data_IF_477016594847
#
_entry.id   IF_477016594847
#
_cell.length_a   1.000
_cell.length_b   1.000
_cell.length_c   1.000
_cell.angle_alpha   90.00
_cell.angle_beta   90.00
_cell.angle_gamma   90.00
#
_symmetry.space_group_name_H-M   'P 1'
#
loop_
_entity.id
_entity.type
_entity.pdbx_description
1 polymer ?
#
# COMPACT_ATOMS: atom_id res chain seq x y z
N UNK A 1 21.51 -52.48 -30.82
CA UNK A 1 21.14 -53.46 -30.99
C UNK A 1 19.36 -53.18 -30.81
N UNK A 2 18.47 -53.24 -31.99
CA UNK A 2 18.24 -53.18 -33.23
C UNK A 2 16.76 -52.24 -33.96
N UNK A 3 16.51 -51.85 -34.50
CA UNK A 3 17.53 -51.91 -36.40
C UNK A 3 16.75 -50.50 -36.07
N UNK A 4 17.16 -49.57 -37.73
CA UNK A 4 17.82 -49.92 -39.17
C UNK A 4 16.55 -50.19 -40.25
N UNK A 5 16.98 -49.88 -41.21
CA UNK A 5 16.29 -49.69 -42.85
C UNK A 5 14.91 -48.50 -42.66
N UNK A 6 14.72 -47.86 -43.90
CA UNK A 6 15.80 -47.94 -45.24
C UNK A 6 15.38 -46.71 -45.89
N UNK A 7 16.40 -46.12 -47.10
CA UNK A 7 16.44 -45.21 -47.98
C UNK A 7 15.71 -46.13 -49.53
N UNK A 8 15.60 -45.30 -50.60
CA UNK A 8 16.13 -44.76 -51.13
C UNK A 8 15.50 -43.31 -51.84
N UNK A 9 15.61 -42.62 -52.00
CA UNK A 9 16.73 -41.84 -53.25
C UNK A 9 16.47 -42.01 -54.90
N UNK A 10 16.07 -41.20 -55.54
CA UNK A 10 16.09 -40.78 -56.77
C UNK A 10 16.20 -39.20 -57.63
N UNK A 11 17.07 -38.96 -57.83
CA UNK A 11 16.98 -37.95 -59.57
C UNK A 11 15.86 -36.70 -59.55
N UNK A 12 16.13 -35.57 -60.65
CA UNK A 12 17.26 -35.27 -61.40
C UNK A 12 17.18 -33.79 -61.50
N UNK A 13 18.24 -32.65 -61.20
CA UNK A 13 18.96 -31.74 -62.30
C UNK A 13 17.94 -30.51 -62.32
N UNK A 14 19.07 -29.60 -63.08
CA UNK A 14 18.24 -27.89 -62.75
C UNK A 14 18.48 -27.11 -64.07
N UNK A 15 18.59 -26.11 -63.85
CA UNK A 15 18.49 -24.40 -64.98
C UNK A 15 17.71 -23.95 -65.09
N UNK A 16 17.26 -22.54 -65.45
CA UNK A 16 18.38 -21.79 -65.26
C UNK A 16 18.51 -19.94 -65.34
N UNK A 17 19.19 -19.34 -64.90
CA UNK A 17 19.35 -17.36 -64.71
C UNK A 17 18.14 -16.92 -65.58
N UNK A 18 17.77 -15.92 -65.12
CA UNK A 18 17.89 -14.32 -65.41
C UNK A 18 16.98 -13.57 -66.31
N UNK A 19 16.63 -12.47 -66.20
CA UNK A 19 16.08 -11.11 -67.20
C UNK A 19 14.49 -11.14 -67.36
N UNK A 20 13.93 -10.21 -67.84
CA UNK A 20 13.68 -8.87 -67.28
C UNK A 20 12.37 -8.38 -67.66
N UNK A 21 12.51 -6.86 -66.58
CA UNK A 21 11.47 -6.32 -66.73
C UNK A 21 10.39 -5.96 -67.76
N UNK A 22 9.24 -6.00 -67.98
CA UNK A 22 8.22 -5.02 -68.15
C UNK A 22 7.32 -4.48 -67.33
N UNK A 23 6.81 -2.84 -67.59
CA UNK A 23 6.03 -2.37 -66.95
C UNK A 23 4.34 -3.03 -66.85
N UNK A 24 3.45 -2.91 -66.14
CA UNK A 24 2.29 -3.23 -66.43
C UNK A 24 1.51 -1.63 -66.86
N UNK A 25 0.47 -1.87 -67.78
CA UNK A 25 -0.14 -0.78 -68.36
C UNK A 25 -1.82 -0.83 -67.19
N UNK A 26 -2.32 -0.13 -66.75
CA UNK A 26 -3.67 0.30 -65.96
C UNK A 26 -5.16 -0.89 -67.04
N UNK A 27 -5.30 -1.69 -66.03
CA UNK A 27 -6.97 -1.86 -66.61
C UNK A 27 -7.71 -2.14 -64.96
N UNK A 28 -8.78 -0.95 -65.08
CA UNK A 28 -9.78 -1.07 -64.16
C UNK A 28 -10.62 -2.17 -64.38
N UNK A 29 -10.93 -3.18 -63.06
CA UNK A 29 -12.32 -3.17 -62.95
C UNK A 29 -12.17 -3.62 -61.48
N UNK A 30 -13.28 -3.21 -60.73
CA UNK A 30 -13.61 -3.07 -59.31
C UNK A 30 -14.17 -4.19 -58.99
N UNK A 31 -13.73 -4.57 -57.54
CA UNK A 31 -14.03 -5.22 -56.40
C UNK A 31 -14.15 -4.99 -55.46
N UNK A 32 -15.71 -5.47 -54.62
CA UNK A 32 -15.57 -4.45 -53.28
C UNK A 32 -14.60 -3.79 -52.22
N UNK A 33 -14.33 -3.12 -51.72
CA UNK A 33 -13.34 -2.13 -51.23
C UNK A 33 -14.04 -3.09 -49.43
N UNK A 34 -13.52 -4.00 -48.56
CA UNK A 34 -13.61 -4.45 -47.73
C UNK A 34 -12.69 -3.57 -47.04
N UNK A 35 -12.50 -1.82 -45.98
CA UNK A 35 -11.59 -1.31 -45.61
C UNK A 35 -11.08 -2.19 -44.79
N UNK A 36 -9.71 -3.03 -44.28
CA UNK A 36 -9.34 -3.04 -43.27
C UNK A 36 -9.50 -1.76 -41.89
N UNK A 37 -9.61 -2.03 -40.45
CA UNK A 37 -9.34 -1.08 -39.71
C UNK A 37 -8.16 -0.72 -40.18
N UNK A 38 -7.95 0.91 -39.32
CA UNK A 38 -6.43 1.20 -39.39
C UNK A 38 -6.01 0.91 -38.07
N UNK A 39 -4.57 0.14 -38.91
CA UNK A 39 -3.87 0.02 -37.52
C UNK A 39 -3.74 1.15 -36.74
N UNK A 40 -4.02 0.76 -35.13
CA UNK A 40 -4.05 1.90 -34.17
C UNK A 40 -2.75 2.36 -34.01
N UNK A 41 -2.39 3.71 -34.07
CA UNK A 41 -0.83 4.00 -33.96
C UNK A 41 -0.34 3.35 -32.80
N UNK A 42 0.93 3.15 -32.61
CA UNK A 42 1.66 2.60 -31.21
C UNK A 42 1.67 3.98 -30.44
N UNK A 43 1.58 3.93 -28.65
CA UNK A 43 1.36 4.98 -28.59
C UNK A 43 2.39 5.66 -28.33
N UNK A 44 2.82 7.01 -28.50
CA UNK A 44 4.25 7.94 -28.37
C UNK A 44 5.36 7.07 -27.46
N UNK A 45 6.48 7.33 -27.24
CA UNK A 45 7.63 6.75 -26.32
C UNK A 45 7.14 7.66 -25.38
N UNK A 46 7.40 7.25 -24.22
CA UNK A 46 7.60 7.87 -23.07
C UNK A 46 8.85 9.13 -23.51
N UNK A 47 8.52 10.19 -22.96
CA UNK A 47 9.85 11.19 -22.96
C UNK A 47 10.68 11.50 -21.85
N UNK A 48 11.61 11.90 -21.61
CA UNK A 48 12.24 11.98 -20.65
C UNK A 48 11.57 13.00 -19.53
N UNK A 49 10.57 13.25 -19.34
CA UNK A 49 9.81 14.44 -18.63
C UNK A 49 8.63 13.46 -17.82
N UNK A 50 8.75 12.06 -17.86
CA UNK A 50 8.20 11.23 -17.16
C UNK A 50 8.31 11.44 -15.62
N UNK A 51 8.69 12.32 -15.23
CA UNK A 51 9.35 12.59 -13.78
C UNK A 51 8.50 11.52 -13.11
N UNK A 52 8.97 11.26 -12.21
CA UNK A 52 8.94 10.39 -10.80
C UNK A 52 8.38 11.60 -9.79
N UNK A 53 7.01 11.49 -9.60
CA UNK A 53 6.71 12.85 -8.76
C UNK A 53 6.64 11.90 -7.34
N UNK A 54 7.96 11.79 -6.87
CA UNK A 54 8.22 12.04 -5.44
C UNK A 54 8.16 13.48 -4.63
N UNK A 55 7.63 13.46 -3.49
CA UNK A 55 7.59 14.33 -2.35
C UNK A 55 8.64 14.78 -2.22
N UNK A 56 9.24 15.82 -2.68
CA UNK A 56 10.72 16.04 -2.17
C UNK A 56 11.39 15.39 -0.62
N UNK A 57 10.36 15.34 0.54
CA UNK A 57 10.49 14.91 1.49
C UNK A 57 10.79 13.09 1.88
N UNK A 58 10.50 12.68 0.55
CA UNK A 58 10.54 10.78 0.68
C UNK A 58 12.15 10.68 0.35
N UNK A 59 13.09 11.43 -0.37
CA UNK A 59 14.46 10.85 -0.74
C UNK A 59 14.72 11.55 1.21
N UNK A 60 14.36 12.56 1.97
CA UNK A 60 15.09 12.99 3.11
C UNK A 60 14.34 11.86 4.08
N UNK A 61 13.47 11.32 3.88
CA UNK A 61 12.85 10.28 4.46
C UNK A 61 13.66 8.93 4.75
N UNK A 62 13.94 8.75 3.36
CA UNK A 62 14.43 7.30 2.95
C UNK A 62 15.72 7.21 3.35
N UNK A 63 16.54 8.45 3.07
CA UNK A 63 17.89 9.18 4.27
C UNK A 63 18.31 8.93 5.43
N UNK A 64 17.28 8.69 6.18
CA UNK A 64 17.31 8.98 7.72
C UNK A 64 17.51 7.63 8.43
N UNK A 65 18.54 7.44 9.72
CA UNK A 65 18.61 6.67 10.37
C UNK A 65 17.13 6.23 10.81
N UNK A 66 17.29 4.81 10.98
CA UNK A 66 15.66 4.10 11.89
C UNK A 66 15.26 4.78 13.51
N UNK A 67 14.67 4.98 13.54
CA UNK A 67 13.84 6.07 14.53
C UNK A 67 13.86 5.63 15.78
N UNK A 68 14.54 5.37 16.58
CA UNK A 68 14.67 5.01 18.22
C UNK A 68 13.41 5.61 19.25
N UNK A 69 12.87 6.48 18.91
CA UNK A 69 11.89 7.31 19.83
C UNK A 69 10.84 6.78 19.60
N UNK A 70 10.88 5.37 20.49
CA UNK A 70 9.49 4.65 20.58
C UNK A 70 8.51 4.58 21.88
N UNK A 71 8.99 6.04 22.93
CA UNK A 71 7.84 6.51 23.81
C UNK A 71 8.06 7.57 23.73
N UNK A 72 7.13 8.57 24.36
CA UNK A 72 6.40 10.05 24.24
C UNK A 72 7.04 10.74 25.50
N UNK A 73 7.90 11.81 25.33
CA UNK A 73 8.51 12.41 26.76
C UNK A 73 7.76 13.77 27.10
N UNK A 74 7.91 14.32 28.06
CA UNK A 74 7.28 15.52 28.18
C UNK A 74 7.13 16.73 27.11
N UNK A 75 7.73 16.70 26.10
CA UNK A 75 7.72 17.95 24.91
C UNK A 75 7.93 17.14 23.81
N UNK A 76 7.58 15.48 23.48
CA UNK A 76 7.51 15.14 22.01
C UNK A 76 7.98 13.64 22.41
N UNK A 77 8.57 12.87 21.32
CA UNK A 77 9.44 11.47 20.72
C UNK A 77 10.55 11.54 21.87
N UNK A 78 10.82 10.40 22.20
CA UNK A 78 12.46 9.98 22.89
C UNK A 78 12.14 8.59 23.17
N UNK A 79 14.13 8.59 22.82
CA UNK A 79 14.33 7.00 22.58
C UNK A 79 14.19 6.53 24.36
N UNK A 80 13.49 5.71 24.51
CA UNK A 80 13.34 5.42 26.14
C UNK A 80 15.39 5.09 26.67
N UNK A 81 15.88 4.27 26.11
CA UNK A 81 17.39 3.63 26.35
C UNK A 81 18.25 4.45 26.87
N UNK A 82 18.25 6.09 25.93
CA UNK A 82 18.56 7.85 25.67
C UNK A 82 18.42 8.68 27.00
N UNK A 83 16.46 8.16 27.26
CA UNK A 83 16.26 9.42 28.27
C UNK A 83 16.90 9.44 29.94
N UNK A 84 16.66 10.29 30.60
CA UNK A 84 16.98 10.30 31.42
C UNK A 84 15.66 9.45 32.66
N UNK A 85 15.94 8.81 33.56
CA UNK A 85 14.91 7.87 34.71
C UNK A 85 13.60 8.99 34.53
N UNK A 86 14.07 10.00 35.34
CA UNK A 86 12.92 10.64 35.55
C UNK A 86 11.98 11.42 34.26
N UNK A 87 12.27 11.39 33.21
CA UNK A 87 11.68 11.85 31.27
C UNK A 87 10.58 10.58 31.28
N UNK A 88 10.50 9.54 31.70
CA UNK A 88 9.48 8.55 31.33
C UNK A 88 8.37 8.93 32.27
N UNK A 89 7.44 8.59 31.64
CA UNK A 89 5.84 8.35 32.49
C UNK A 89 6.37 6.70 32.85
N UNK A 90 5.42 6.14 34.47
CA UNK A 90 5.72 4.82 34.29
C UNK A 90 5.34 3.67 33.37
N UNK A 91 3.87 4.53 32.71
CA UNK A 91 3.35 3.65 31.55
C UNK A 91 4.40 3.56 29.98
N UNK A 92 5.23 4.80 29.82
CA UNK A 92 6.80 4.84 29.00
C UNK A 92 7.19 3.75 29.36
N UNK A 93 7.94 4.04 30.14
CA UNK A 93 8.75 2.55 31.02
C UNK A 93 8.02 1.63 30.28
N UNK A 94 7.02 1.53 31.44
CA UNK A 94 6.53 -0.49 31.00
C UNK A 94 6.39 -0.69 29.32
N UNK A 95 5.73 0.32 28.40
CA UNK A 95 5.67 0.02 27.10
C UNK A 95 7.19 -0.46 26.45
N UNK A 96 8.03 0.55 27.02
CA UNK A 96 9.70 0.13 26.37
C UNK A 96 10.15 -1.17 27.02
N UNK A 97 10.12 -1.27 28.70
CA UNK A 97 10.27 -2.77 28.76
C UNK A 97 9.58 -4.07 28.32
N UNK A 98 8.58 -3.92 27.66
CA UNK A 98 7.39 -4.63 26.91
C UNK A 98 7.99 -5.11 25.25
N UNK A 99 8.39 -4.09 24.92
CA UNK A 99 9.31 -3.80 23.70
C UNK A 99 10.71 -4.34 23.98
N UNK A 100 11.35 -4.04 25.01
CA UNK A 100 12.39 -4.88 24.76
C UNK A 100 12.76 -6.60 25.23
N UNK A 101 11.60 -6.70 26.53
CA UNK A 101 11.51 -8.50 26.65
C UNK A 101 11.48 -9.33 25.37
N UNK A 102 10.57 -8.61 24.13
CA UNK A 102 10.36 -9.19 23.01
C UNK A 102 11.80 -9.22 21.93
N UNK A 103 12.71 -8.68 22.93
CA UNK A 103 14.34 -8.88 21.74
C UNK A 103 14.95 -9.78 21.94
N UNK A 104 15.00 -11.07 22.86
CA UNK A 104 15.28 -12.31 23.11
C UNK A 104 15.33 -13.16 22.00
N UNK A 105 14.14 -13.21 21.04
CA UNK A 105 13.45 -14.34 20.40
C UNK A 105 14.38 -13.70 19.08
N UNK A 106 14.87 -15.19 18.72
CA UNK A 106 16.18 -14.82 16.82
C UNK A 106 14.76 -14.61 15.99
N UNK A 107 16.04 -13.82 15.40
CA UNK A 107 15.65 -13.08 14.35
C UNK A 107 15.14 -13.90 12.79
N UNK A 108 14.08 -13.77 12.17
CA UNK A 108 14.26 -15.21 10.85
C UNK A 108 15.22 -14.67 9.81
N UNK A 109 14.99 -15.31 8.79
CA UNK A 109 16.13 -15.91 8.16
C UNK A 109 15.87 -14.90 7.29
N UNK A 110 15.11 -14.08 6.75
CA UNK A 110 14.97 -12.77 5.42
C UNK A 110 13.90 -11.90 6.21
N UNK A 111 13.57 -10.94 5.72
CA UNK A 111 12.91 -9.41 5.48
C UNK A 111 11.42 -10.37 5.64
N UNK A 112 11.27 -11.01 4.01
CA UNK A 112 10.11 -11.70 4.11
C UNK A 112 9.51 -13.04 5.27
N UNK A 113 10.73 -13.60 5.50
CA UNK A 113 10.20 -14.27 6.91
C UNK A 113 10.32 -13.45 7.99
N UNK A 114 10.52 -12.87 8.95
CA UNK A 114 10.27 -11.50 9.85
C UNK A 114 8.67 -10.98 9.56
N UNK A 115 8.83 -10.73 8.37
CA UNK A 115 7.19 -10.01 7.96
C UNK A 115 6.13 -11.25 7.91
N UNK A 116 6.34 -12.64 7.63
CA UNK A 116 5.35 -13.27 8.14
C UNK A 116 5.08 -13.82 9.60
N UNK A 117 6.61 -13.67 10.15
CA UNK A 117 6.58 -13.84 11.55
C UNK A 117 5.71 -12.85 12.52
N UNK A 118 6.09 -10.99 11.86
CA UNK A 118 5.05 -10.31 12.61
C UNK A 118 3.68 -10.48 12.42
N UNK A 119 3.56 -10.74 10.86
CA UNK A 119 1.69 -10.94 10.63
C UNK A 119 1.35 -12.68 11.94
N UNK A 120 2.11 -13.47 11.76
CA UNK A 120 1.65 -14.23 12.72
C UNK A 120 1.62 -13.52 14.34
N UNK A 121 2.38 -12.84 14.76
CA UNK A 121 2.27 -12.52 16.03
C UNK A 121 1.79 -11.59 16.92
N UNK A 122 0.69 -12.41 17.87
CA UNK A 122 -0.62 -11.67 18.25
C UNK A 122 -0.34 -10.14 18.92
N UNK A 123 0.60 -10.07 19.93
CA UNK A 123 0.92 -9.08 21.20
C UNK A 123 0.89 -8.06 20.22
N UNK A 124 0.78 -6.89 19.94
CA UNK A 124 1.11 -5.32 19.45
C UNK A 124 2.16 -5.26 20.37
N UNK A 125 2.51 -5.17 21.08
CA UNK A 125 4.05 -5.14 21.26
C UNK A 125 4.86 -5.85 20.95
N UNK A 126 5.21 -7.43 20.61
CA UNK A 126 5.48 -7.59 20.24
C UNK A 126 5.55 -7.81 18.73
N UNK A 127 4.23 -7.53 18.06
CA UNK A 127 4.34 -7.08 16.80
C UNK A 127 5.36 -5.86 16.77
N UNK A 128 5.23 -4.65 17.18
CA UNK A 128 6.45 -3.72 16.83
C UNK A 128 7.48 -3.70 17.28
N UNK A 129 7.88 -4.87 18.47
CA UNK A 129 9.28 -5.39 18.95
C UNK A 129 9.86 -5.91 17.59
N UNK A 130 9.24 -6.72 16.87
CA UNK A 130 9.83 -7.61 16.39
C UNK A 130 10.06 -6.63 14.80
N UNK A 131 9.25 -5.67 14.51
CA UNK A 131 9.45 -4.87 13.40
C UNK A 131 10.92 -4.10 13.46
N UNK A 132 10.43 -3.36 14.89
CA UNK A 132 11.65 -2.55 14.87
C UNK A 132 13.23 -3.54 14.33
N UNK A 133 13.07 -4.50 14.92
CA UNK A 133 14.57 -5.64 14.67
C UNK A 133 15.03 -5.80 13.69
N UNK A 134 13.44 -6.43 12.90
CA UNK A 134 13.76 -6.65 11.33
C UNK A 134 14.39 -5.59 10.60
N UNK A 135 13.70 -4.52 10.66
CA UNK A 135 14.08 -3.36 9.96
C UNK A 135 16.01 -2.85 10.41
N UNK A 136 16.01 -2.92 11.51
CA UNK A 136 17.21 -2.41 11.60
C UNK A 136 18.09 -3.33 11.53
N UNK A 137 17.94 -4.94 11.39
CA UNK A 137 18.64 -6.10 10.72
C UNK A 137 18.96 -6.14 9.90
N UNK A 138 17.99 -5.28 8.83
CA UNK A 138 17.88 -5.12 7.10
C UNK A 138 18.46 -4.10 6.77
N UNK A 139 18.66 -2.96 7.57
CA UNK A 139 18.98 -1.51 6.93
C UNK A 139 20.75 -1.91 7.18
N UNK A 140 21.00 -2.83 8.42
CA UNK A 140 22.68 -3.23 8.63
C UNK A 140 23.32 -4.25 7.67
N UNK A 141 22.48 -4.78 7.13
CA UNK A 141 22.83 -5.57 6.13
C UNK A 141 22.98 -7.17 6.40
N UNK A 142 22.41 -7.16 7.52
CA UNK A 142 22.31 -8.52 7.90
C UNK A 142 20.83 -9.13 7.91
N UNK A 143 19.98 -9.04 7.24
CA UNK A 143 18.93 -9.57 6.44
C UNK A 143 18.64 -9.24 5.53
N UNK A 144 18.87 -9.91 4.49
CA UNK A 144 18.31 -9.52 2.98
C UNK A 144 16.73 -9.87 2.95
N UNK A 145 16.20 -9.39 1.62
CA UNK A 145 14.50 -9.53 1.23
C UNK A 145 13.85 -10.74 1.26
N UNK A 146 14.66 -11.86 1.04
CA UNK A 146 14.17 -13.09 0.71
C UNK A 146 13.19 -13.35 0.30
N UNK A 147 12.07 -14.55 0.04
CA UNK A 147 10.60 -14.66 -0.19
C UNK A 147 10.17 -15.71 0.99
N UNK A 148 9.12 -15.20 1.46
CA UNK A 148 8.12 -15.96 1.97
C UNK A 148 6.81 -16.24 1.54
N UNK A 149 5.86 -17.31 2.13
CA UNK A 149 4.72 -17.24 1.50
C UNK A 149 3.87 -16.91 2.63
N UNK A 150 2.76 -15.70 2.39
CA UNK A 150 1.86 -14.79 3.23
C UNK A 150 0.98 -15.64 4.17
N UNK A 151 0.90 -15.72 5.45
CA UNK A 151 0.16 -16.45 6.01
C UNK A 151 -1.20 -16.47 5.43
N UNK A 152 -2.09 -17.94 5.75
CA UNK A 152 -3.46 -17.94 5.42
C UNK A 152 -4.27 -17.41 6.34
N UNK A 153 -5.23 -16.22 5.90
CA UNK A 153 -6.03 -15.63 6.87
C UNK A 153 -5.84 -14.29 7.00
N UNK A 154 -5.99 -14.06 7.96
CA UNK A 154 -6.23 -12.75 8.50
C UNK A 154 -4.80 -12.59 9.65
N UNK A 155 -3.56 -11.24 10.06
CA UNK A 155 -3.32 -11.36 10.73
C UNK A 155 -3.71 -11.72 12.43
N UNK A 156 -2.29 -12.73 12.63
CA UNK A 156 -2.93 -12.77 14.17
C UNK A 156 -2.96 -11.47 15.30
N UNK A 157 -4.12 -11.52 15.74
CA UNK A 157 -4.77 -10.66 17.12
C UNK A 157 -4.72 -11.17 18.43
N UNK A 158 -4.50 -9.99 18.76
CA UNK A 158 -4.71 -10.36 20.89
C UNK A 158 -6.37 -10.92 20.66
N UNK A 159 -6.96 -11.72 22.02
CA UNK A 159 -8.52 -11.33 22.30
C UNK A 159 -9.06 -10.25 22.27
N UNK A 160 -8.49 -9.04 22.86
CA UNK A 160 -9.33 -8.13 22.76
C UNK A 160 -8.33 -6.78 21.79
N UNK A 161 -8.54 -5.75 21.24
CA UNK A 161 -10.22 -5.62 20.92
C UNK A 161 -11.29 -6.57 20.25
N UNK A 162 -12.40 -7.06 20.65
CA UNK A 162 -13.12 -7.83 20.21
C UNK A 162 -13.69 -7.03 18.69
N UNK A 163 -13.36 -8.14 17.64
CA UNK A 163 -13.55 -7.43 16.42
C UNK A 163 -14.99 -7.94 15.46
N UNK A 164 -15.28 -6.84 15.51
CA UNK A 164 -16.95 -6.91 14.90
C UNK A 164 -17.28 -5.99 13.78
N UNK A 165 -18.39 -6.07 13.27
CA UNK A 165 -19.14 -5.44 12.23
C UNK A 165 -19.08 -3.95 12.22
N UNK A 166 -19.05 -3.17 11.59
CA UNK A 166 -18.53 -1.83 11.79
C UNK A 166 -19.42 -0.95 12.45
N UNK A 167 -21.31 -1.61 12.10
CA UNK A 167 -22.49 -0.95 12.64
C UNK A 167 -22.23 -1.55 14.10
N UNK A 168 -21.73 -2.54 14.88
CA UNK A 168 -21.87 -2.65 16.38
C UNK A 168 -20.83 -2.13 17.29
N UNK A 169 -20.11 -0.69 16.04
CA UNK A 169 -19.01 -0.30 17.29
C UNK A 169 -19.97 0.56 17.58
N UNK A 170 -19.48 1.16 18.92
CA UNK A 170 -20.70 1.85 19.81
C UNK A 170 -20.43 3.14 19.10
N UNK A 171 -21.10 4.51 18.67
CA UNK A 171 -20.49 5.39 18.75
C UNK A 171 -19.89 6.10 19.65
N UNK A 172 -19.00 7.54 19.30
CA UNK A 172 -18.29 8.37 20.01
C UNK A 172 -19.35 9.08 21.41
N UNK A 173 -20.64 9.06 20.71
CA UNK A 173 -21.74 9.77 21.87
C UNK A 173 -22.56 8.72 22.80
N UNK A 174 -22.49 7.69 22.20
CA UNK A 174 -23.05 5.86 23.09
C UNK A 174 -21.73 5.42 23.69
N UNK A 175 -20.65 5.78 23.64
CA UNK A 175 -19.59 4.57 24.15
C UNK A 175 -19.62 5.08 25.72
N UNK A 176 -19.11 4.55 26.64
CA UNK A 176 -18.63 4.43 27.68
C UNK A 176 -17.22 4.83 28.55
N UNK A 177 -16.27 5.07 26.96
CA UNK A 177 -15.07 5.98 26.73
C UNK A 177 -15.31 7.36 26.93
N UNK A 178 -13.87 7.96 27.51
CA UNK A 178 -13.79 9.65 27.66
C UNK A 178 -13.40 9.64 25.81
N UNK A 179 -14.16 10.94 25.24
CA UNK A 179 -13.99 10.70 23.71
C UNK A 179 -12.13 11.15 23.20
N UNK A 180 -11.86 11.50 24.21
CA UNK A 180 -9.86 11.59 24.03
C UNK A 180 -9.62 10.08 24.07
N UNK A 181 -10.15 9.44 24.38
CA UNK A 181 -9.89 7.66 24.68
C UNK A 181 -10.27 7.13 23.36
N UNK A 182 -11.51 6.90 23.23
CA UNK A 182 -12.55 6.35 22.15
C UNK A 182 -11.52 7.00 20.71
N UNK A 183 -11.32 8.37 20.64
CA UNK A 183 -10.44 8.61 19.56
C UNK A 183 -9.34 7.67 19.67
N UNK A 184 -8.15 7.71 20.51
CA UNK A 184 -6.96 7.34 20.72
C UNK A 184 -6.77 5.87 20.37
N UNK A 185 -8.02 5.15 21.01
CA UNK A 185 -8.28 3.60 20.70
C UNK A 185 -8.52 3.53 19.07
N UNK A 186 -9.21 3.78 18.48
CA UNK A 186 -9.09 3.73 17.03
C UNK A 186 -8.21 4.29 16.83
N UNK A 187 -7.61 5.09 17.04
CA UNK A 187 -5.84 5.62 16.04
C UNK A 187 -4.98 4.22 16.10
N UNK A 188 -5.01 4.05 17.59
CA UNK A 188 -4.17 2.68 18.00
C UNK A 188 -4.50 1.08 16.86
N UNK A 189 -5.74 1.02 16.95
CA UNK A 189 -6.23 0.08 15.84
C UNK A 189 -5.94 0.44 14.86
N UNK A 190 -6.34 1.56 13.90
CA UNK A 190 -5.48 1.94 12.50
C UNK A 190 -4.04 1.59 12.44
N UNK A 191 -2.76 2.45 14.17
CA UNK A 191 -1.65 2.11 13.70
C UNK A 191 -1.07 0.56 13.41
N UNK A 192 -1.96 -0.46 14.10
CA UNK A 192 -1.98 -1.66 14.90
C UNK A 192 -2.04 -2.52 13.15
N UNK A 193 -3.10 -1.92 12.09
CA UNK A 193 -3.59 -2.75 11.22
C UNK A 193 -2.15 -1.92 10.49
N UNK A 194 -1.84 -0.90 10.04
CA UNK A 194 -1.01 -0.45 9.46
C UNK A 194 0.57 -0.83 9.13
N UNK A 195 0.88 -1.53 10.47
CA UNK A 195 1.85 -2.49 10.51
C UNK A 195 1.64 -3.47 9.87
N UNK A 196 0.44 -4.25 10.00
CA UNK A 196 -0.09 -5.52 9.25
C UNK A 196 0.04 -5.60 7.47
N UNK A 197 -0.45 -4.10 7.35
CA UNK A 197 -0.61 -4.13 5.93
C UNK A 197 0.64 -3.37 4.98
N UNK A 198 1.40 -2.93 5.76
CA UNK A 198 3.50 -2.76 5.56
C UNK A 198 3.23 -4.30 5.28
N UNK A 199 3.60 -4.81 6.45
CA UNK A 199 4.24 -6.44 6.44
C UNK A 199 3.31 -6.96 5.62
N UNK A 200 2.27 -7.21 5.35
CA UNK A 200 2.04 -8.16 3.94
C UNK A 200 2.01 -7.83 2.93
N UNK A 201 2.38 -6.64 2.53
CA UNK A 201 2.88 -5.71 1.33
C UNK A 201 3.98 -6.44 1.03
N UNK A 202 5.11 -6.68 2.34
CA UNK A 202 6.28 -6.64 1.87
C UNK A 202 6.68 -8.41 1.48
N UNK A 203 5.70 -9.26 2.45
CA UNK A 203 5.74 -11.14 2.28
C UNK A 203 4.90 -11.47 0.64
N UNK A 204 3.81 -10.67 0.97
CA UNK A 204 2.88 -11.13 -0.73
C UNK A 204 3.53 -10.96 -1.89
N UNK A 205 4.75 -9.92 -1.77
CA UNK A 205 4.68 -9.51 -2.93
C UNK A 205 6.29 -9.91 -3.09
N UNK A 206 7.13 -10.35 -1.88
CA UNK A 206 8.38 -10.95 -2.00
C UNK A 206 8.51 -11.98 -3.25
N UNK A 207 7.95 -12.94 -3.45
CA UNK A 207 8.30 -13.83 -4.55
C UNK A 207 8.38 -12.94 -6.39
N UNK A 208 7.97 -11.60 -6.64
CA UNK A 208 8.26 -10.85 -8.02
C UNK A 208 9.70 -10.37 -7.80
N UNK A 209 10.31 -10.22 -7.05
CA UNK A 209 11.48 -9.95 -7.10
C UNK A 209 11.81 -8.57 -7.50
N UNK A 210 11.18 -7.84 -6.63
CA UNK A 210 10.88 -6.48 -7.06
C UNK A 210 12.66 -5.56 -6.95
N UNK A 211 12.87 -4.12 -6.78
CA UNK A 211 13.60 -3.89 -6.28
C UNK A 211 14.01 -3.97 -4.66
N UNK A 212 15.13 -3.87 -3.77
CA UNK A 212 15.34 -4.12 -2.56
C UNK A 212 14.74 -2.67 -1.98
N UNK A 213 14.59 -1.28 -2.71
CA UNK A 213 13.93 -0.35 -2.32
C UNK A 213 13.00 -0.56 -2.13
N UNK A 214 11.80 -1.18 -2.62
CA UNK A 214 10.54 -1.60 -2.75
C UNK A 214 10.38 -2.23 -1.17
N UNK A 215 10.61 -3.19 -0.77
CA UNK A 215 10.86 -3.75 0.16
C UNK A 215 11.11 -2.65 1.41
N UNK A 216 12.62 -2.11 1.14
CA UNK A 216 12.65 -1.14 2.19
C UNK A 216 11.96 -0.07 2.52
N UNK A 217 10.93 0.39 1.90
CA UNK A 217 9.92 1.25 1.91
C UNK A 217 9.38 1.19 2.78
N UNK A 218 8.53 -0.04 2.43
CA UNK A 218 7.38 -0.85 2.78
C UNK A 218 7.99 -1.52 4.42
N UNK A 219 8.76 -1.96 4.54
CA UNK A 219 9.44 -2.75 5.89
C UNK A 219 9.86 -1.41 6.69
N UNK A 220 10.32 0.03 6.44
CA UNK A 220 10.33 1.02 7.01
C UNK A 220 8.79 1.79 7.49
N UNK A 221 7.87 1.91 6.40
CA UNK A 221 6.36 2.57 6.97
C UNK A 221 6.47 1.33 8.49
N UNK A 222 5.93 0.23 8.14
CA UNK A 222 6.06 -0.74 9.68
C UNK A 222 6.97 -0.23 10.40
N UNK A 223 7.96 0.46 10.46
CA UNK A 223 8.99 0.76 11.55
C UNK A 223 8.16 1.64 12.43
N UNK A 224 7.95 2.91 11.62
CA UNK A 224 7.21 4.00 11.89
C UNK A 224 5.59 4.10 12.22
N UNK A 225 5.08 3.36 11.60
CA UNK A 225 3.85 2.84 12.56
C UNK A 225 4.08 2.12 13.54
N UNK A 226 5.05 1.58 13.59
CA UNK A 226 5.51 0.38 15.45
C UNK A 226 5.61 1.80 16.36
N UNK A 227 6.26 2.53 16.19
CA UNK A 227 6.16 4.06 16.96
C UNK A 227 4.69 4.39 17.36
N UNK A 228 4.52 4.79 15.99
CA UNK A 228 2.70 5.56 16.10
C UNK A 228 2.04 4.61 17.53
N UNK A 229 2.09 3.23 17.21
CA UNK A 229 1.21 2.69 17.87
C UNK A 229 2.29 2.62 19.56
N UNK A 230 3.07 1.90 19.46
CA UNK A 230 3.85 2.40 20.88
C UNK A 230 3.64 3.50 21.74
N UNK A 231 3.61 4.79 20.99
CA UNK A 231 2.80 6.59 21.58
C UNK A 231 1.27 6.29 22.01
N UNK A 232 0.68 5.54 21.08
CA UNK A 232 -0.91 5.33 20.87
C UNK A 232 -1.17 4.40 22.70
N UNK A 233 -0.40 3.48 22.42
CA UNK A 233 -0.51 2.37 23.75
C UNK A 233 0.19 3.19 24.88
N UNK A 234 0.99 3.62 25.01
CA UNK A 234 1.30 4.69 25.94
C UNK A 234 0.45 5.43 26.60
N UNK A 235 -0.20 6.01 25.49
CA UNK A 235 -0.83 7.52 25.82
C UNK A 235 -2.24 7.13 26.37
N UNK A 236 -2.97 5.66 25.74
CA UNK A 236 -4.03 5.07 26.73
C UNK A 236 -3.62 4.54 27.90
N UNK A 237 -2.68 3.89 28.14
CA UNK A 237 -2.38 3.98 29.48
C UNK A 237 -2.59 5.15 30.72
N UNK A 238 -1.55 6.20 30.59
CA UNK A 238 -1.49 7.44 30.61
C UNK A 238 -3.07 7.50 31.37
N UNK A 239 -4.14 7.44 30.48
CA UNK A 239 -5.46 7.58 30.58
C UNK A 239 -5.95 6.89 31.62
N UNK A 240 -5.90 5.62 31.49
CA UNK A 240 -6.19 4.72 32.70
C UNK A 240 -6.87 3.87 31.88
N UNK A 241 -6.77 3.29 30.61
CA UNK A 241 -7.00 2.81 29.87
C UNK A 241 -5.94 1.83 28.57
N UNK A 242 -6.56 0.32 28.13
CA UNK A 242 -5.85 -0.33 27.27
C UNK A 242 -5.98 -0.32 26.04
N UNK A 243 -5.18 -0.54 24.94
CA UNK A 243 -5.95 -1.01 23.95
C UNK A 243 -6.85 -1.84 23.80
N UNK A 244 -7.99 -2.63 23.66
CA UNK A 244 -9.09 -3.33 23.75
C UNK A 244 -10.02 -3.11 24.28
N UNK A 245 -10.29 -1.37 25.55
CA UNK A 245 -11.05 -1.20 25.44
C UNK A 245 -12.50 -0.69 25.04
N UNK A 246 -12.48 -1.73 24.10
CA UNK A 246 -13.52 -0.93 23.25
C UNK A 246 -14.01 -2.01 21.76
N UNK A 247 -14.88 -2.83 21.60
CA UNK A 247 -14.71 -3.21 20.13
C UNK A 247 -13.97 -2.77 18.73
N UNK A 248 -13.37 -3.05 18.45
CA UNK A 248 -12.76 -2.57 16.95
C UNK A 248 -13.52 -3.60 15.45
N UNK A 249 -13.04 -2.70 14.20
CA UNK A 249 -13.72 -3.31 13.28
C UNK A 249 -12.31 -3.43 11.77
N UNK A 250 -12.49 -4.84 11.15
CA UNK A 250 -11.60 -5.41 10.39
C UNK A 250 -11.55 -4.52 8.74
N UNK A 251 -12.48 -3.73 8.53
CA UNK A 251 -12.12 -2.61 7.17
C UNK A 251 -10.86 -2.64 6.49
N UNK A 252 -9.86 -2.12 7.14
CA UNK A 252 -8.46 -1.98 6.59
C UNK A 252 -7.65 -3.21 5.98
N UNK A 253 -8.31 -4.73 6.41
CA UNK A 253 -7.77 -5.80 6.02
C UNK A 253 -8.58 -5.87 5.07
N UNK A 254 -9.79 -5.69 4.98
CA UNK A 254 -10.57 -6.10 4.37
C UNK A 254 -10.36 -6.12 2.50
N UNK A 255 -9.58 -4.58 2.50
CA UNK A 255 -9.16 -3.80 1.15
C UNK A 255 -8.11 -4.77 1.13
N UNK A 256 -7.08 -4.89 2.39
CA UNK A 256 -6.10 -5.57 1.97
C UNK A 256 -6.08 -7.05 1.35
N UNK A 257 -7.15 -7.72 1.90
CA UNK A 257 -7.80 -8.83 1.19
C UNK A 257 -7.86 -8.30 -0.54
N UNK A 258 -8.68 -7.67 -0.30
CA UNK A 258 -9.14 -7.27 -2.10
C UNK A 258 -8.43 -7.26 -2.74
N UNK A 259 -7.21 -6.58 -2.58
CA UNK A 259 -5.98 -6.28 -2.94
C UNK A 259 -5.32 -7.36 -3.30
N UNK A 260 -4.97 -8.03 -2.79
CA UNK A 260 -3.63 -9.02 -2.41
C UNK A 260 -3.51 -10.09 -3.69
N UNK A 261 -4.52 -10.23 -4.94
CA UNK A 261 -4.21 -10.53 -6.13
C UNK A 261 -3.35 -10.00 -7.18
N UNK A 262 -3.44 -8.45 -6.95
CA UNK A 262 -2.80 -7.59 -7.82
C UNK A 262 -1.92 -6.15 -7.04
N UNK A 263 -0.71 -5.90 -7.44
CA UNK A 263 0.58 -5.11 -6.58
C UNK A 263 0.29 -3.75 -6.76
N UNK A 264 -0.47 -3.45 -8.37
CA UNK A 264 -1.30 -2.16 -8.62
C UNK A 264 -2.46 -1.94 -7.58
N UNK A 265 -3.08 -3.12 -7.77
CA UNK A 265 -4.47 -2.85 -6.31
C UNK A 265 -4.02 -2.18 -5.21
N UNK A 266 -2.82 -3.04 -4.25
CA UNK A 266 -2.62 -2.91 -3.66
C UNK A 266 -1.80 -2.08 -3.21
N UNK A 267 -0.89 -0.89 -3.97
CA UNK A 267 -0.43 0.07 -3.85
C UNK A 267 -2.10 1.78 -3.84
N UNK A 268 -2.38 1.36 -4.59
CA UNK A 268 -3.96 2.10 -4.93
C UNK A 268 -4.85 1.89 -3.76
N UNK A 269 -5.21 1.07 -3.19
CA UNK A 269 -5.99 0.86 -1.95
C UNK A 269 -5.21 1.11 -0.57
N UNK A 270 -4.45 0.45 -0.32
CA UNK A 270 -3.32 0.83 1.02
C UNK A 270 -2.52 2.21 1.35
N UNK A 271 -1.67 2.40 0.79
CA UNK A 271 -0.73 3.26 0.73
C UNK A 271 -1.40 4.25 0.32
N UNK A 272 -1.93 4.35 -0.84
CA UNK A 272 -2.52 5.85 -1.45
C UNK A 272 -4.23 5.97 -1.20
N UNK A 273 -4.99 5.46 -0.41
CA UNK A 273 -5.98 5.68 -0.51
C UNK A 273 -6.42 5.48 1.05
N UNK A 274 -6.05 4.24 2.35
CA UNK A 274 -6.27 4.11 3.51
C UNK A 274 -5.37 5.04 3.95
N UNK A 275 -3.58 4.71 4.08
CA UNK A 275 -3.18 5.84 5.12
C UNK A 275 -3.11 7.09 4.57
N UNK A 276 -3.83 7.85 3.15
CA UNK A 276 -4.32 8.75 3.04
C UNK A 276 -5.47 9.43 3.88
N UNK A 277 -5.90 8.94 4.66
CA UNK A 277 -7.24 9.03 5.89
C UNK A 277 -6.57 9.56 6.59
N UNK A 278 -5.08 9.33 7.07
CA UNK A 278 -4.45 10.35 8.34
C UNK A 278 -4.16 11.26 8.03
N UNK A 279 -3.98 11.87 6.53
CA UNK A 279 -3.80 12.94 5.74
C UNK A 279 -5.06 13.90 6.03
N UNK A 280 -6.06 13.32 6.07
CA UNK A 280 -7.63 13.26 5.78
C UNK A 280 -8.03 13.94 7.20
N UNK A 281 -7.35 13.20 7.92
CA UNK A 281 -8.10 13.30 9.28
C UNK A 281 -7.76 13.91 10.85
N UNK A 282 -6.13 14.07 10.48
CA UNK A 282 -5.12 14.11 11.45
C UNK A 282 -5.39 15.79 12.17
N UNK A 283 -5.05 16.47 11.24
CA UNK A 283 -5.40 17.81 11.79
C UNK A 283 -7.16 18.50 12.50
N UNK A 284 -8.02 17.35 11.88
CA UNK A 284 -9.56 17.69 12.47
C UNK A 284 -9.40 16.88 14.09
N UNK A 285 -8.54 16.13 13.92
CA UNK A 285 -8.57 15.33 15.36
C UNK A 285 -7.78 16.01 16.47
N UNK A 286 -6.45 16.31 15.95
CA UNK A 286 -5.68 17.06 16.90
C UNK A 286 -6.49 18.21 17.10
N UNK A 287 -7.03 19.62 15.96
CA UNK A 287 -8.15 20.41 16.96
C UNK A 287 -9.58 19.99 17.76
N UNK A 288 -10.03 18.91 17.53
CA UNK A 288 -10.66 18.15 18.14
C UNK A 288 -10.59 17.91 20.00
N UNK A 289 -8.94 17.33 20.07
CA UNK A 289 -8.10 17.06 21.06
C UNK A 289 -8.16 17.87 21.90
N UNK A 290 -7.55 19.46 20.93
CA UNK A 290 -7.19 20.32 22.00
C UNK A 290 -8.53 20.57 22.55
N UNK A 291 -9.67 20.88 21.65
CA UNK A 291 -10.80 21.59 22.35
C UNK A 291 -11.42 21.06 23.43
N UNK A 292 -11.18 19.88 23.88
CA UNK A 292 -11.07 18.97 24.86
C UNK A 292 -10.03 18.94 26.09
N UNK A 293 -9.07 19.73 25.95
CA UNK A 293 -8.22 19.74 26.64
C UNK A 293 -6.53 18.84 27.08
N UNK A 294 -7.07 17.80 25.63
CA UNK A 294 -6.25 16.90 25.72
C UNK A 294 -4.92 17.10 25.02
N UNK A 295 -4.25 18.03 25.25
CA UNK A 295 -2.84 18.49 24.68
C UNK A 295 -1.98 17.56 24.46
N UNK A 296 -1.89 16.53 25.11
CA UNK A 296 -0.82 15.50 25.01
C UNK A 296 -1.11 14.34 24.09
N UNK A 297 -2.48 13.95 23.67
CA UNK A 297 -2.76 13.29 22.59
C UNK A 297 -3.09 13.81 21.44
N UNK A 298 -3.34 15.08 21.46
CA UNK A 298 -3.39 16.03 20.12
C UNK A 298 -1.84 16.37 19.66
N UNK A 299 -0.99 16.24 20.42
CA UNK A 299 0.51 16.52 19.98
C UNK A 299 0.69 15.02 19.14
N UNK A 300 0.40 13.98 19.96
CA UNK A 300 0.94 12.68 19.25
C UNK A 300 0.34 12.42 17.65
N UNK A 301 -0.99 12.73 18.02
CA UNK A 301 -2.10 12.69 16.71
C UNK A 301 -0.81 13.78 15.66
N UNK A 302 -0.64 14.88 15.91
CA UNK A 302 0.07 15.71 15.13
C UNK A 302 1.46 15.13 14.44
N UNK A 303 1.82 14.17 15.47
CA UNK A 303 3.32 13.85 14.50
C UNK A 303 2.91 12.76 14.12
N UNK A 304 2.07 11.73 14.15
CA UNK A 304 1.71 10.71 13.77
C UNK A 304 1.16 11.18 12.08
N UNK A 305 0.15 12.24 12.02
CA UNK A 305 -0.20 12.61 10.83
C UNK A 305 0.66 13.41 9.99
N UNK A 306 1.91 13.92 10.47
CA UNK A 306 2.88 14.57 9.37
C UNK A 306 4.07 13.71 9.19
N UNK A 307 3.70 12.35 9.58
CA UNK A 307 5.14 10.95 9.11
C UNK A 307 4.50 10.72 7.84
N UNK A 308 3.15 9.98 8.07
CA UNK A 308 1.67 9.88 7.27
C UNK A 308 2.48 10.06 5.76
N UNK A 309 2.93 11.59 5.48
CA UNK A 309 3.33 12.11 3.84
C UNK A 309 4.42 11.42 3.58
N UNK A 310 4.97 10.59 4.16
CA UNK A 310 5.92 9.58 3.71
C UNK A 310 5.44 8.65 3.27
N UNK A 311 4.57 7.90 4.08
CA UNK A 311 3.61 6.83 3.49
C UNK A 311 2.93 6.42 2.36
N UNK A 312 1.99 7.65 2.05
CA UNK A 312 1.28 7.73 1.03
C UNK A 312 2.13 8.68 0.16
N UNK A 313 3.39 9.06 0.06
CA UNK A 313 4.16 9.08 -0.85
C UNK A 313 5.42 8.06 -2.07
N UNK A 314 5.72 7.19 -0.91
CA UNK A 314 5.82 5.32 -1.52
C UNK A 314 4.84 4.82 -2.04
N UNK A 315 3.39 4.94 -1.85
CA UNK A 315 2.48 4.35 -2.39
C UNK A 315 2.03 5.08 -3.95
N UNK A 316 2.23 6.56 -3.73
CA UNK A 316 2.25 6.92 -5.10
C UNK A 316 3.64 6.82 -6.01
N UNK A 317 4.48 7.00 -5.38
CA UNK A 317 5.52 6.56 -6.03
C UNK A 317 5.33 5.32 -6.99
N UNK A 318 5.57 3.88 -6.15
CA UNK A 318 5.14 2.44 -6.87
C UNK A 318 4.48 2.27 -7.83
N UNK A 319 3.53 2.89 -6.98
CA UNK A 319 2.05 2.41 -8.25
C UNK A 319 3.01 3.63 -9.70
N UNK A 320 2.79 4.44 -9.79
CA UNK A 320 3.74 5.29 -10.77
C UNK A 320 4.61 4.54 -11.65
N UNK A 321 5.70 3.90 -10.85
CA UNK A 321 6.26 3.04 -11.46
C UNK A 321 6.07 1.79 -11.77
N UNK A 322 4.88 1.30 -11.15
CA UNK A 322 4.47 0.23 -12.02
C UNK A 322 3.45 0.30 -13.15
N UNK A 323 2.06 1.36 -12.93
CA UNK A 323 1.65 2.15 -14.26
C UNK A 323 2.68 2.10 -15.07
N UNK A 324 3.45 2.78 -14.88
CA UNK A 324 4.93 3.22 -16.41
C UNK A 324 5.29 1.60 -17.13
N UNK A 325 5.62 0.72 -15.93
CA UNK A 325 6.28 -0.51 -16.37
C UNK A 325 5.47 -1.48 -17.43
N UNK A 326 4.02 -1.14 -16.78
CA UNK A 326 2.55 -2.08 -17.66
C UNK A 326 1.96 -1.47 -18.89
N UNK A 327 3.00 0.10 -19.00
CA UNK A 327 2.55 0.91 -20.15
C UNK A 327 0.77 1.39 -20.37
N UNK A 328 0.54 1.80 -18.80
CA UNK A 328 -1.21 2.43 -18.37
C UNK A 328 -0.86 3.33 -18.00
N UNK A 329 -2.04 4.12 -18.25
CA UNK A 329 -1.76 5.97 -17.35
C UNK A 329 -2.65 5.09 -15.72
N UNK A 330 -1.89 5.93 -14.79
CA UNK A 330 -1.61 5.73 -13.86
C UNK A 330 -3.07 6.46 -13.34
N UNK A 331 -3.81 7.19 -13.74
CA UNK A 331 -5.04 7.86 -13.03
C UNK A 331 -6.30 7.31 -13.36
N UNK A 332 -6.77 6.85 -14.38
CA UNK A 332 -7.53 5.99 -14.77
C UNK A 332 -7.81 4.33 -14.09
N UNK A 333 -6.42 3.82 -14.35
CA UNK A 333 -6.33 2.75 -13.69
C UNK A 333 -6.33 2.71 -11.97
N UNK A 334 -5.82 3.65 -10.75
CA UNK A 334 -6.34 4.09 -10.03
C UNK A 334 -8.08 3.96 -9.96
N UNK A 335 -8.61 5.23 -10.50
CA UNK A 335 -10.11 5.41 -10.62
C UNK A 335 -10.77 4.22 -10.77
N UNK A 336 -10.64 3.26 -11.47
CA UNK A 336 -10.97 1.95 -12.06
C UNK A 336 -10.48 0.58 -10.79
N UNK A 337 -9.53 0.57 -10.00
CA UNK A 337 -9.30 0.26 -9.01
C UNK A 337 -10.03 0.22 -7.49
N UNK A 338 -9.99 1.86 -7.89
CA UNK A 338 -10.96 2.10 -6.49
C UNK A 338 -12.50 1.87 -6.61
N UNK A 339 -13.03 1.70 -8.03
CA UNK A 339 -14.46 1.50 -8.23
C UNK A 339 -14.87 0.22 -8.12
N UNK A 340 -13.89 -0.77 -9.03
CA UNK A 340 -14.20 -2.20 -8.86
C UNK A 340 -14.11 -2.81 -7.52
N UNK A 341 -13.13 -2.58 -6.69
CA UNK A 341 -12.71 -2.87 -5.45
C UNK A 341 -12.68 -2.46 -3.85
N UNK A 342 -12.91 -0.73 -4.11
CA UNK A 342 -12.84 -0.31 -2.60
C UNK A 342 -14.08 0.86 -2.80
N UNK A 343 -15.04 0.94 -3.29
CA UNK A 343 -15.53 2.39 -3.70
C UNK A 343 -15.74 2.80 -2.36
N UNK A 344 -16.30 2.38 -1.44
CA UNK A 344 -16.40 3.17 -0.27
C UNK A 344 -14.79 4.07 0.19
N UNK A 345 -13.43 3.97 -0.64
CA UNK A 345 -13.03 4.60 0.28
C UNK A 345 -12.56 6.60 -1.22
N UNK A 346 -13.44 6.11 -2.01
CA UNK A 346 -14.21 7.34 -2.87
C UNK A 346 -15.13 8.85 -1.74
N UNK A 347 -15.20 8.23 -0.52
CA UNK A 347 -15.93 8.98 0.12
C UNK A 347 -15.51 10.06 0.47
N UNK A 348 -15.88 11.45 0.80
CA UNK A 348 -15.03 11.89 1.34
C UNK A 348 -15.21 12.53 2.94
N UNK A 349 -14.85 13.41 3.78
CA UNK A 349 -14.13 14.86 3.30
C UNK A 349 -13.12 14.35 3.15
N UNK A 350 -11.88 14.48 2.64
CA UNK A 350 -10.47 14.57 1.85
C UNK A 350 -9.90 15.88 2.13
N UNK A 351 -8.72 15.70 2.27
CA UNK A 351 -7.47 17.39 2.12
C UNK A 351 -6.68 17.38 1.41
N UNK A 352 -7.22 17.98 0.40
CA UNK A 352 -6.29 17.78 -1.02
C UNK A 352 -5.10 18.69 -1.26
N UNK A 353 -5.15 19.57 -0.27
CA UNK A 353 -4.01 20.11 -0.26
C UNK A 353 -2.70 19.15 0.27
N UNK A 354 -2.68 18.24 1.61
CA UNK A 354 -1.64 17.19 2.02
C UNK A 354 -1.74 16.42 0.64
N UNK A 355 -3.26 15.76 0.14
CA UNK A 355 -2.91 14.66 -0.88
C UNK A 355 -1.85 15.36 -1.88
N UNK A 356 -2.45 16.39 -2.65
CA UNK A 356 -1.33 17.20 -4.14
C UNK A 356 -0.07 17.58 -3.10
N UNK A 357 0.25 17.35 -2.23
CA UNK A 357 1.72 17.57 -1.80
C UNK A 357 2.30 16.20 -1.83
N UNK A 358 1.63 14.75 -1.99
CA UNK A 358 2.62 13.54 -2.23
C UNK A 358 2.20 13.06 -3.31
N UNK A 359 1.63 13.71 -4.27
CA UNK A 359 1.84 13.59 -5.69
C UNK A 359 0.04 12.55 -6.00
N UNK A 360 -0.88 13.01 -4.90
CA UNK A 360 -1.84 12.39 -5.36
C UNK A 360 -2.99 13.10 -5.78
N UNK A 361 -3.47 13.55 -6.94
CA UNK A 361 -4.32 14.76 -7.47
C UNK A 361 -5.70 14.35 -7.37
N UNK A 362 -6.97 15.47 -6.71
CA UNK A 362 -7.97 15.32 -6.80
C UNK A 362 -8.81 14.53 -7.71
N UNK A 363 -8.41 14.85 -9.06
CA UNK A 363 -9.22 14.37 -10.18
C UNK A 363 -8.66 12.37 -10.28
N UNK A 364 -8.48 11.91 -9.07
CA UNK A 364 -8.19 10.56 -9.28
C UNK A 364 -8.98 9.77 -7.84
N UNK A 365 -9.60 10.81 -7.01
CA UNK A 365 -10.37 10.23 -5.98
C UNK A 365 -11.33 11.20 -5.59
N UNK A 366 -11.66 12.33 -6.15
CA UNK A 366 -12.48 13.23 -5.93
C UNK A 366 -13.77 12.86 -7.13
N UNK A 367 -14.60 11.99 -7.09
CA UNK A 367 -15.43 11.49 -7.66
C UNK A 367 -16.30 12.36 -8.64
N UNK A 368 -16.58 13.68 -7.92
CA UNK A 368 -17.29 14.90 -8.74
C UNK A 368 -16.40 15.57 -9.50
N UNK A 369 -14.81 15.62 -9.68
CA UNK A 369 -14.46 15.57 -11.00
C UNK A 369 -14.17 14.76 -12.11
N UNK A 370 -15.14 13.60 -12.05
CA UNK A 370 -14.91 12.68 -13.45
C UNK A 370 -16.03 13.07 -13.81
N UNK A 371 -15.57 12.43 -15.39
CA UNK A 371 -17.27 12.64 -16.54
C UNK A 371 -18.25 12.17 -15.89
N UNK A 372 -19.32 12.57 -16.42
CA UNK A 372 -20.51 12.17 -15.65
C UNK A 372 -21.08 11.17 -15.58
N UNK A 373 -20.82 10.01 -16.87
CA UNK A 373 -21.48 8.69 -16.59
C UNK A 373 -20.25 8.33 -15.46
N UNK A 374 -19.27 8.30 -15.10
CA UNK A 374 -18.10 7.87 -14.34
C UNK A 374 -18.36 8.18 -13.16
N UNK A 375 -18.89 9.70 -13.18
CA UNK A 375 -19.19 10.12 -11.48
C UNK A 375 -20.44 9.55 -11.13
N UNK A 376 -21.28 9.47 -11.67
CA UNK A 376 -22.89 8.73 -11.25
C UNK A 376 -22.73 7.40 -11.11
N UNK A 377 -21.60 7.17 -11.80
CA UNK A 377 -21.58 5.59 -11.37
C UNK A 377 -20.85 5.53 -9.86
N UNK A 378 -19.69 5.75 -9.54
CA UNK A 378 -18.76 6.70 -8.37
C UNK A 378 -19.84 6.27 -7.49
N UNK A 379 -20.87 7.60 -7.19
CA UNK A 379 -21.63 8.06 -6.28
C UNK A 379 -22.92 6.75 -5.94
N UNK A 380 -22.79 5.81 -6.82
CA UNK A 380 -24.30 4.81 -6.65
C UNK A 380 -22.97 3.74 -6.37
N UNK A 381 -21.91 3.55 -6.14
CA UNK A 381 -21.10 2.39 -5.84
C UNK A 381 -20.73 3.32 -4.17
N UNK A 382 -20.05 4.58 -4.16
CA UNK A 382 -20.57 5.01 -2.82
C UNK A 382 -21.19 4.52 -1.78
N UNK A 383 -22.50 5.36 -2.51
CA UNK A 383 -24.02 4.64 -1.60
C UNK A 383 -24.06 3.36 -1.04
N UNK A 384 -23.70 2.45 -2.58
CA UNK A 384 -24.00 0.89 -2.24
C UNK A 384 -23.11 0.35 -0.54
N UNK A 385 -21.89 1.12 -1.08
CA UNK A 385 -20.60 0.60 -0.22
C UNK A 385 -21.21 1.14 1.47
N UNK A 386 -21.72 2.33 0.98
CA UNK A 386 -21.77 2.58 2.57
C UNK A 386 -23.06 1.80 2.94
N UNK A 387 -24.03 1.41 2.33
CA UNK A 387 -25.16 0.22 3.12
C UNK A 387 -24.96 -0.82 3.29
N UNK A 388 -24.09 -1.81 2.44
CA UNK A 388 -23.39 -2.68 2.82
C UNK A 388 -22.42 -2.84 4.19
N UNK A 389 -21.68 -1.66 4.34
CA UNK A 389 -20.68 -1.08 5.52
C UNK A 389 -21.97 -1.74 7.09
N UNK A 390 -23.51 -0.05 6.42
CA UNK A 390 -24.40 -0.39 7.68
C UNK A 390 -25.13 -1.81 7.91
N UNK A 391 -25.46 -2.52 7.01
CA UNK A 391 -26.01 -3.74 7.11
C UNK A 391 -25.30 -4.56 7.74
N UNK A 392 -23.83 -4.80 7.75
CA UNK A 392 -23.11 -5.92 8.23
C UNK A 392 -22.58 -6.90 7.12
N UNK A 393 -22.95 -6.83 5.41
CA UNK A 393 -22.58 -7.51 5.05
C UNK A 393 -21.36 -7.33 4.06
N UNK A 394 -20.79 -8.51 4.15
CA UNK A 394 -19.24 -8.86 3.44
C UNK A 394 -19.60 -7.51 2.05
N UNK A 395 -18.45 -6.67 2.31
CA UNK A 395 -18.06 -6.17 0.74
C UNK A 395 -18.07 -6.77 -0.46
N UNK A 396 -17.50 -8.19 -0.16
CA UNK A 396 -17.63 -9.46 -1.29
C UNK A 396 -18.60 -9.98 -2.06
N UNK A 397 -19.99 -9.72 -1.01
CA UNK A 397 -21.61 -9.36 -1.28
C UNK A 397 -22.22 -8.80 -1.78
N UNK A 398 -21.78 -7.39 -1.94
CA UNK A 398 -22.42 -6.20 -2.27
C UNK A 398 -22.09 -5.38 -3.12
N UNK A 399 -21.37 -6.19 -4.27
CA UNK A 399 -21.07 -5.63 -5.61
C UNK A 399 -21.51 -6.10 -6.33
N UNK A 400 -22.34 -7.06 -6.54
CA UNK A 400 -23.24 -7.94 -7.71
C UNK A 400 -24.97 -7.25 -8.16
N UNK A 401 -24.54 -5.84 -7.90
CA UNK A 401 -25.56 -5.04 -8.46
C UNK A 401 -25.95 -4.66 -9.70
N UNK A 402 -25.02 -5.22 -10.62
CA UNK A 402 -25.52 -4.90 -12.13
C UNK A 402 -24.87 -5.95 -12.66
N UNK A 403 -25.53 -6.54 -14.18
CA UNK A 403 -25.55 -7.67 -14.79
C UNK A 403 -24.15 -7.96 -15.14
N UNK A 404 -23.10 -8.19 -14.84
CA UNK A 404 -22.02 -9.29 -14.62
C UNK A 404 -21.47 -10.22 -13.97
N UNK A 405 -21.30 -11.06 -14.70
CA UNK A 405 -20.56 -12.29 -13.90
C UNK A 405 -19.14 -11.69 -13.58
N UNK A 406 -18.79 -11.94 -12.46
CA UNK A 406 -17.75 -11.39 -12.01
C UNK A 406 -16.26 -11.79 -12.82
N UNK A 407 -15.91 -11.15 -13.85
CA UNK A 407 -14.60 -11.07 -14.78
C UNK A 407 -13.60 -10.87 -13.79
N UNK A 408 -12.64 -11.70 -13.68
CA UNK A 408 -11.72 -11.50 -12.67
C UNK A 408 -10.87 -9.95 -13.33
N UNK A 409 -10.62 -8.95 -12.59
CA UNK A 409 -9.96 -7.91 -12.65
C UNK A 409 -9.00 -8.09 -13.42
N UNK A 410 -8.58 -7.35 -14.55
CA UNK A 410 -7.01 -7.47 -15.14
C UNK A 410 -6.52 -6.60 -14.08
N UNK A 411 -4.96 -6.98 -13.97
CA UNK A 411 -4.33 -6.97 -12.98
C UNK A 411 -3.52 -5.81 -13.41
N UNK A 412 -3.26 -4.83 -12.76
CA UNK A 412 -2.07 -3.74 -13.35
C UNK A 412 -1.10 -4.19 -14.03
N UNK A 413 -0.26 -4.93 -13.66
CA UNK A 413 0.65 -6.09 -14.21
C UNK A 413 0.38 -7.64 -13.90
N UNK A 414 0.31 -8.73 -14.98
CA UNK A 414 0.66 -9.70 -14.75
C UNK A 414 1.86 -10.19 -14.06
N UNK A 415 1.67 -11.26 -13.26
CA UNK A 415 2.92 -12.21 -12.72
C UNK A 415 4.63 -12.12 -13.59
N UNK A 416 3.81 -11.83 -14.55
CA UNK A 416 5.34 -12.17 -15.74
C UNK A 416 5.81 -10.84 -15.64
N UNK A 417 4.84 -9.75 -16.33
CA UNK A 417 5.39 -8.46 -16.18
C UNK A 417 5.75 -7.98 -15.01
N UNK A 418 5.59 -8.34 -13.89
CA UNK A 418 5.76 -7.65 -12.52
C UNK A 418 7.54 -7.86 -12.75
N UNK A 419 7.74 -9.20 -12.76
CA UNK A 419 9.04 -9.59 -12.70
C UNK A 419 9.79 -8.78 -13.87
N UNK A 420 9.45 -8.50 -15.48
CA UNK A 420 9.98 -7.80 -15.96
C UNK A 420 10.30 -6.12 -16.12
N UNK A 421 9.52 -5.95 -15.07
CA UNK A 421 9.02 -4.50 -14.27
C UNK A 421 9.93 -4.58 -13.78
N UNK A 422 10.04 -5.03 -12.15
CA UNK A 422 11.29 -5.42 -11.30
C UNK A 422 12.79 -5.00 -11.79
N UNK A 423 12.84 -5.39 -13.21
CA UNK A 423 14.20 -5.38 -13.57
C UNK A 423 14.47 -4.06 -13.88
N UNK A 424 13.88 -3.34 -14.30
CA UNK A 424 13.65 -2.00 -14.84
C UNK A 424 13.61 -1.05 -13.95
N UNK A 425 13.12 -1.18 -12.77
CA UNK A 425 12.65 -0.40 -11.72
C UNK A 425 14.07 -0.29 -11.11
N UNK A 426 14.43 -0.84 -11.42
CA UNK A 426 16.15 -1.11 -10.29
C UNK A 426 16.76 -0.46 -10.79
N UNK A 427 16.96 0.41 -12.49
CA UNK A 427 17.90 1.58 -12.72
C UNK A 427 16.92 2.33 -12.53
N UNK A 428 15.94 2.61 -12.62
CA UNK A 428 15.76 4.09 -12.63
C UNK A 428 15.68 4.45 -11.58
N UNK A 429 15.09 3.65 -10.00
CA UNK A 429 15.78 4.52 -9.37
C UNK A 429 17.19 4.32 -8.99
N UNK A 430 18.24 3.94 -9.47
CA UNK A 430 19.47 4.34 -9.28
C UNK A 430 19.42 5.88 -10.18
N UNK A 431 19.10 6.10 -11.04
CA UNK A 431 19.30 7.14 -11.65
C UNK A 431 18.57 8.78 -10.64
N UNK A 432 17.44 8.39 -9.99
CA UNK A 432 16.77 8.98 -8.97
C UNK A 432 17.72 9.70 -7.89
N UNK A 433 18.31 8.56 -7.55
CA UNK A 433 19.45 9.08 -6.51
C UNK A 433 20.61 9.86 -7.06
N UNK A 434 21.02 9.50 -8.56
CA UNK A 434 22.02 10.49 -9.02
C UNK A 434 21.80 11.97 -9.10
N UNK A 435 20.41 12.09 -10.08
CA UNK A 435 19.92 13.44 -10.42
C UNK A 435 19.79 14.09 -9.05
N UNK A 436 18.99 13.54 -7.27
CA UNK A 436 18.95 14.12 -6.40
C UNK A 436 20.26 14.67 -5.68
N UNK A 437 21.53 14.05 -6.17
CA UNK A 437 22.88 14.17 -5.79
C UNK A 437 23.43 15.17 -6.68
N UNK A 438 22.66 15.70 -7.82
CA UNK A 438 23.82 16.39 -8.80
C UNK A 438 23.41 18.11 -8.82
N UNK A 439 22.04 17.97 -8.31
CA UNK A 439 20.82 19.24 -7.84
C UNK A 439 21.80 20.26 -6.30
#
# INVERSE_FOLDING_TARGET
MFALLRLPALCSRPAVLSSAVQKPRSLCAAAAAAAAPPAAAAPPAPTAEQQFVSWPGLLDWRARSANAATAWGPKGPVIPAAAPADTLSPEAAAVATAIAAHSAQPLPASLADAGRAVLQTPDPLGKAALTFRAWRAYREGALGVGAADAPEGPPARPPQPQLVPPRQIPSMDASSLPKAVYMLHNLAHVELNAIDLAWDTVVRFSRFGLPPAFYADFARVADDESRHLAWCIQRLRELGYDYGSMPAHNLLWEGCEMSAGDLGARLAIVPMSQEARGLDAGDRLSKRLVGLGDNRTAAIVRQIAAEERAHVAVGVTWFHAICAGAGVDPGPTFRRLLLDLCPGLLKGPFNDAERQLVGLPAAWYDARLWEPEMRDAALAAVAAANKAEYSGTPAAQAGSGAGSASAALAPVAQPEQLRQIAARLATMLDLEVQTATSA
#
